data_IF_620972570783
#
_entry.id   IF_620972570783
#
_cell.length_a   1.000
_cell.length_b   1.000
_cell.length_c   1.000
_cell.angle_alpha   90.00
_cell.angle_beta   90.00
_cell.angle_gamma   90.00
#
_symmetry.space_group_name_H-M   'P 1'
#
loop_
_entity.id
_entity.type
_entity.pdbx_description
1 polymer ?
#
# COMPACT_ATOMS: atom_id res chain seq x y z
N UNK A 1 4.74 22.52 -0.61
CA UNK A 1 5.31 21.45 -0.39
C UNK A 1 4.43 20.74 1.21
N UNK A 2 4.38 21.65 1.70
CA UNK A 2 3.38 21.27 2.74
C UNK A 2 1.94 20.46 2.30
N UNK A 3 1.73 21.35 1.55
CA UNK A 3 0.13 21.42 0.56
C UNK A 3 0.26 20.36 -0.21
N UNK A 4 1.45 19.89 -0.63
CA UNK A 4 1.51 18.86 -1.78
C UNK A 4 1.40 17.53 -0.76
N UNK A 5 1.77 16.88 0.58
CA UNK A 5 1.46 16.27 0.92
C UNK A 5 0.57 16.23 1.86
N UNK A 6 -0.31 16.95 1.91
CA UNK A 6 -1.49 17.64 2.60
C UNK A 6 -2.73 16.96 1.34
N UNK A 7 -2.13 17.02 0.27
CA UNK A 7 -3.40 17.16 -0.65
C UNK A 7 -3.35 15.46 -0.94
N UNK A 8 -2.03 15.05 -1.11
CA UNK A 8 -1.84 13.26 -0.69
C UNK A 8 -2.16 12.65 0.07
N UNK A 9 -2.05 12.91 1.32
CA UNK A 9 -3.02 12.12 2.33
C UNK A 9 -4.21 12.51 2.51
N UNK A 10 -4.85 13.35 2.02
CA UNK A 10 -6.10 13.58 1.88
C UNK A 10 -7.13 12.84 0.70
N UNK A 11 -5.89 12.00 -0.25
CA UNK A 11 -6.21 10.28 -0.76
C UNK A 11 -6.52 9.48 -0.19
N UNK A 12 -6.95 8.18 -0.61
CA UNK A 12 -7.09 6.90 0.02
C UNK A 12 -5.99 5.99 -0.56
N UNK A 13 -5.32 5.47 0.23
CA UNK A 13 -4.29 4.59 -0.04
C UNK A 13 -5.13 3.32 -0.84
N UNK A 14 -4.91 3.13 -2.08
CA UNK A 14 -5.49 1.68 -2.99
C UNK A 14 -6.68 2.65 -3.76
N UNK A 15 -7.12 3.68 -3.59
CA UNK A 15 -7.63 4.69 -4.62
C UNK A 15 -7.61 4.59 -6.07
N UNK A 16 -8.44 5.18 -6.92
CA UNK A 16 -8.32 5.13 -8.52
C UNK A 16 -7.24 6.00 -9.33
N UNK A 17 -6.45 5.61 -10.37
CA UNK A 17 -5.30 5.85 -10.78
C UNK A 17 -4.92 7.69 -10.56
N UNK A 18 -4.03 7.98 -10.29
CA UNK A 18 -3.81 8.77 -10.08
C UNK A 18 -3.52 9.95 -11.51
N UNK A 19 -3.88 11.04 -11.44
CA UNK A 19 -3.99 11.75 -12.50
C UNK A 19 -2.61 12.58 -12.47
N UNK A 20 -1.97 12.49 -13.56
CA UNK A 20 -0.63 13.46 -14.13
C UNK A 20 0.41 12.41 -12.92
N UNK A 21 0.35 11.35 -13.33
CA UNK A 21 1.69 10.66 -12.47
C UNK A 21 2.99 11.34 -12.52
N UNK A 22 3.45 12.06 -13.87
CA UNK A 22 5.01 12.35 -14.07
C UNK A 22 5.03 13.58 -13.14
N UNK A 23 3.67 14.85 -12.86
CA UNK A 23 4.17 15.73 -12.16
C UNK A 23 4.39 15.39 -10.54
N UNK A 24 3.10 14.00 -10.07
CA UNK A 24 3.60 13.59 -9.07
C UNK A 24 5.13 13.23 -8.48
N UNK A 25 5.23 12.41 -9.37
CA UNK A 25 6.87 11.72 -9.00
C UNK A 25 7.72 13.01 -9.04
N UNK A 26 7.88 13.85 -10.03
CA UNK A 26 8.91 14.62 -9.84
C UNK A 26 8.73 15.59 -8.41
N UNK A 27 7.62 15.98 -8.03
CA UNK A 27 6.80 16.90 -6.86
C UNK A 27 7.71 15.56 -5.34
N UNK A 28 7.60 14.18 -5.91
CA UNK A 28 7.92 13.19 -4.73
C UNK A 28 10.10 13.58 -4.85
N UNK A 29 10.65 13.40 -5.49
CA UNK A 29 11.67 13.49 -6.17
C UNK A 29 11.93 14.38 -5.62
N UNK A 30 11.87 15.75 -5.75
CA UNK A 30 12.59 17.08 -5.02
C UNK A 30 11.97 17.16 -3.72
N UNK A 31 10.91 16.45 -3.31
CA UNK A 31 10.90 16.69 -1.82
C UNK A 31 12.04 15.71 -1.28
N UNK A 32 12.21 14.63 -1.47
CA UNK A 32 13.07 13.44 -0.95
C UNK A 32 14.24 13.99 -1.25
N UNK A 33 14.90 14.97 -2.05
CA UNK A 33 16.50 16.15 -2.35
C UNK A 33 16.71 16.41 -1.26
N UNK A 34 15.30 17.50 -1.04
CA UNK A 34 15.13 18.67 0.17
C UNK A 34 15.34 18.02 1.59
N UNK A 35 14.82 16.92 1.93
CA UNK A 35 14.82 16.37 2.78
C UNK A 35 15.86 15.56 3.58
N UNK A 36 16.80 15.18 2.57
CA UNK A 36 18.48 14.61 2.34
C UNK A 36 19.23 15.42 2.93
N UNK A 37 18.65 17.37 2.72
CA UNK A 37 19.52 18.22 3.09
C UNK A 37 19.36 18.84 4.77
N UNK A 38 17.90 18.91 4.64
CA UNK A 38 17.13 19.88 5.46
C UNK A 38 16.53 19.26 7.10
N UNK A 39 16.20 17.61 6.84
CA UNK A 39 15.52 16.88 7.62
C UNK A 39 15.78 15.86 7.30
N UNK A 40 16.58 15.24 7.21
CA UNK A 40 16.84 13.67 6.73
C UNK A 40 15.96 12.15 7.68
N UNK A 41 15.40 13.01 9.27
CA UNK A 41 14.57 12.45 10.18
C UNK A 41 13.17 11.90 9.83
N UNK A 42 12.82 12.92 8.68
CA UNK A 42 11.97 12.03 7.39
C UNK A 42 12.20 10.94 6.37
N UNK A 43 13.35 10.93 6.32
CA UNK A 43 13.83 9.69 5.44
C UNK A 43 13.65 7.93 6.04
N UNK A 44 13.37 7.31 5.07
CA UNK A 44 13.12 5.76 6.28
C UNK A 44 14.79 5.27 5.86
N UNK A 45 15.30 4.53 6.82
CA UNK A 45 16.07 4.14 6.90
C UNK A 45 17.14 3.15 5.59
N UNK A 46 17.74 3.74 5.03
CA UNK A 46 18.58 2.74 3.92
C UNK A 46 17.86 1.11 4.45
N UNK A 47 17.61 0.57 3.06
CA UNK A 47 17.00 -1.04 3.15
C UNK A 47 16.07 -1.46 4.36
N UNK A 48 15.46 -0.23 4.48
CA UNK A 48 13.92 -0.60 5.43
C UNK A 48 13.52 -1.47 4.81
N UNK A 49 12.50 -2.71 5.08
CA UNK A 49 11.39 -3.38 4.48
C UNK A 49 10.10 -2.40 4.47
N UNK A 50 9.59 -2.43 3.49
CA UNK A 50 8.66 -1.90 3.48
C UNK A 50 6.82 -2.60 2.53
N UNK A 51 6.05 -2.83 3.02
CA UNK A 51 5.20 -3.39 2.47
C UNK A 51 3.83 -2.42 2.00
N UNK A 52 3.09 -3.10 1.03
CA UNK A 52 2.16 -2.13 0.41
C UNK A 52 1.07 -3.43 0.04
N UNK A 53 -0.05 -2.94 0.25
CA UNK A 53 -1.44 -3.86 -0.35
C UNK A 53 -1.67 -3.01 -1.41
N UNK A 54 -2.06 -4.62 -2.22
CA UNK A 54 -2.62 -3.97 -3.37
C UNK A 54 -4.37 -4.56 -3.55
N UNK A 55 -4.56 -3.34 -3.97
CA UNK A 55 -6.64 -3.86 -4.24
C UNK A 55 -6.75 -4.16 -5.43
N UNK A 56 -7.32 -5.38 -5.65
CA UNK A 56 -7.60 -6.46 -6.83
C UNK A 56 -8.68 -5.58 -7.47
N UNK A 57 -8.93 -5.74 -9.03
CA UNK A 57 -10.04 -5.28 -9.95
C UNK A 57 -11.49 -6.06 -10.13
N UNK A 58 -10.94 -7.24 -9.20
CA UNK A 58 -12.39 -8.47 -9.48
C UNK A 58 -14.22 -7.51 -8.82
N UNK A 59 -14.58 -8.18 -9.41
CA UNK A 59 -16.16 -7.46 -9.09
C UNK A 59 -16.31 -8.22 -7.91
N UNK A 60 -17.15 -7.89 -6.72
CA UNK A 60 -17.88 -9.31 -5.73
C UNK A 60 -18.70 -9.71 -6.65
N UNK A 61 -18.43 -11.01 -5.74
CA UNK A 61 -19.71 -12.42 -6.96
C UNK A 61 -20.96 -11.73 -5.96
N UNK A 62 -21.76 -11.68 -7.85
CA UNK A 62 -22.87 -11.55 -7.17
C UNK A 62 -23.82 -12.86 -7.18
N UNK A 63 -24.93 -12.95 -6.07
CA UNK A 63 -25.91 -14.22 -6.04
C UNK A 63 -26.49 -14.47 -7.07
N UNK A 64 -26.54 -13.76 -7.95
CA UNK A 64 -27.68 -13.86 -9.39
C UNK A 64 -26.61 -14.98 -10.42
N UNK A 65 -25.51 -14.50 -10.20
CA UNK A 65 -24.12 -15.97 -10.77
C UNK A 65 -23.95 -17.21 -10.41
N UNK A 66 -24.64 -17.43 -9.36
CA UNK A 66 -24.43 -18.76 -8.54
C UNK A 66 -25.91 -19.50 -8.56
N UNK A 67 -25.95 -20.77 -8.96
CA UNK A 67 -27.08 -21.98 -8.70
C UNK A 67 -27.26 -22.06 -7.51
N UNK A 68 -26.28 -22.59 -6.60
CA UNK A 68 -25.66 -22.73 -5.11
C UNK A 68 -25.48 -21.52 -4.22
N UNK A 69 -26.07 -21.98 -3.09
CA UNK A 69 -26.10 -20.71 -2.50
C UNK A 69 -24.77 -21.32 -1.26
N UNK A 70 -24.72 -22.33 -1.23
CA UNK A 70 -23.48 -23.03 -0.60
C UNK A 70 -22.15 -22.31 -1.25
N UNK A 71 -22.01 -22.63 -2.48
CA UNK A 71 -21.09 -22.30 -3.20
C UNK A 71 -20.69 -20.82 -3.48
N UNK A 72 -21.88 -19.67 -3.73
CA UNK A 72 -21.69 -18.49 -3.35
C UNK A 72 -20.98 -17.93 -2.14
N UNK A 73 -21.68 -18.41 -0.61
CA UNK A 73 -21.23 -18.19 1.04
C UNK A 73 -19.43 -18.40 0.33
N UNK A 74 -18.81 -19.52 0.04
CA UNK A 74 -18.03 -20.26 -0.40
C UNK A 74 -17.02 -18.87 -1.14
N UNK A 75 -17.55 -18.82 -2.13
CA UNK A 75 -16.84 -18.09 -3.03
C UNK A 75 -16.85 -16.45 -2.61
N UNK A 76 -17.77 -15.97 -2.26
CA UNK A 76 -17.99 -14.71 -0.97
C UNK A 76 -17.23 -14.57 -0.35
N UNK A 77 -17.02 -15.51 0.59
CA UNK A 77 -15.86 -15.62 1.45
C UNK A 77 -14.66 -15.86 1.15
N UNK A 78 -14.67 -16.31 -0.40
CA UNK A 78 -12.72 -16.63 -0.94
C UNK A 78 -12.88 -14.97 -1.23
N UNK A 79 -13.39 -14.47 -2.25
CA UNK A 79 -13.66 -13.26 -2.30
C UNK A 79 -13.06 -12.03 -1.42
N UNK A 80 -13.65 -12.31 -0.26
CA UNK A 80 -13.16 -11.41 0.77
C UNK A 80 -11.98 -11.77 1.90
N UNK A 81 -11.54 -13.01 1.52
CA UNK A 81 -10.03 -13.53 2.09
C UNK A 81 -9.18 -13.67 1.15
N UNK A 82 -9.05 -14.11 -0.07
CA UNK A 82 -8.34 -14.46 -0.77
C UNK A 82 -8.59 -13.97 -2.60
N UNK A 83 -8.33 -12.88 -2.83
CA UNK A 83 -8.47 -12.35 -4.13
C UNK A 83 -7.09 -12.20 -5.14
N UNK A 84 -7.21 -13.60 -5.98
CA UNK A 84 -5.83 -14.26 -5.90
C UNK A 84 -5.32 -13.13 -7.58
N UNK A 85 -4.69 -11.79 -7.13
CA UNK A 85 -4.11 -11.40 -8.09
C UNK A 85 -3.15 -12.26 -8.57
N UNK A 86 -2.78 -11.87 -9.65
CA UNK A 86 -1.55 -12.21 -9.95
C UNK A 86 -0.10 -11.16 -10.27
N UNK A 87 0.69 -11.68 -9.98
CA UNK A 87 1.97 -10.53 -9.26
C UNK A 87 2.07 -9.77 -11.20
N UNK A 88 1.52 -9.96 -12.59
CA UNK A 88 1.01 -9.79 -13.57
C UNK A 88 0.40 -8.91 -13.81
N UNK A 89 -0.99 -8.38 -13.01
CA UNK A 89 -1.50 -7.11 -12.66
C UNK A 89 -0.40 -5.86 -11.76
N UNK A 90 0.71 -6.24 -11.26
CA UNK A 90 1.37 -5.12 -10.79
C UNK A 90 2.31 -4.37 -11.75
N UNK A 91 2.16 -2.81 -11.92
CA UNK A 91 2.85 -2.39 -12.58
C UNK A 91 4.21 -1.98 -11.84
N UNK A 92 5.13 -2.05 -12.20
CA UNK A 92 6.63 -2.16 -11.56
C UNK A 92 7.18 -0.97 -12.51
N UNK A 93 6.41 0.16 -12.51
CA UNK A 93 6.81 1.76 -13.29
C UNK A 93 7.82 2.60 -13.04
N UNK A 94 8.17 2.40 -11.48
CA UNK A 94 9.36 3.36 -10.76
C UNK A 94 8.25 4.19 -10.42
N UNK A 95 7.11 4.37 -10.58
CA UNK A 95 6.20 5.66 -9.79
C UNK A 95 6.90 5.64 -8.18
N UNK A 96 6.30 6.75 -7.86
CA UNK A 96 5.98 7.00 -6.34
C UNK A 96 4.38 6.46 -5.65
N UNK A 97 4.91 5.54 -4.70
CA UNK A 97 3.34 4.96 -4.26
C UNK A 97 3.72 4.78 -2.78
N UNK A 98 2.16 4.47 -1.74
CA UNK A 98 2.13 4.29 -1.08
C UNK A 98 2.38 3.05 -0.44
N UNK A 99 3.44 2.99 1.13
CA UNK A 99 3.28 1.65 1.72
C UNK A 99 3.13 1.76 3.05
N UNK A 100 3.61 1.24 4.09
CA UNK A 100 3.65 1.40 5.40
C UNK A 100 4.77 0.41 5.68
N UNK A 101 5.29 1.10 7.01
CA UNK A 101 6.87 0.15 7.49
C UNK A 101 6.47 -0.89 8.46
N UNK A 102 4.93 -1.15 8.72
CA UNK A 102 4.54 -1.31 10.08
C UNK A 102 3.91 -2.62 9.59
N UNK A 103 4.29 -3.88 9.90
CA UNK A 103 3.48 -5.34 10.48
C UNK A 103 2.10 -5.59 10.54
N UNK A 104 1.84 -4.92 11.84
CA UNK A 104 1.04 -4.81 12.69
C UNK A 104 -0.80 -3.81 11.76
N UNK A 105 0.07 -2.67 11.18
CA UNK A 105 -0.84 -2.31 10.15
C UNK A 105 -1.43 -3.05 9.14
N UNK A 106 -0.73 -3.73 8.33
CA UNK A 106 -1.15 -4.69 7.23
C UNK A 106 -2.15 -5.43 7.86
N UNK A 107 -1.69 -6.08 8.88
CA UNK A 107 -2.53 -7.36 9.76
C UNK A 107 -3.60 -6.15 10.70
N UNK A 108 -3.88 -4.98 10.55
CA UNK A 108 -5.06 -4.35 11.62
C UNK A 108 -6.59 -5.27 11.10
N UNK A 109 -7.53 -4.60 11.52
CA UNK A 109 -9.17 -4.96 11.39
C UNK A 109 -9.20 -4.21 10.58
N UNK A 110 -8.73 -2.34 10.23
CA UNK A 110 -8.98 -1.23 9.81
C UNK A 110 -8.37 -2.02 8.52
N UNK A 111 -7.27 -2.60 7.98
CA UNK A 111 -7.42 -2.99 6.48
C UNK A 111 -8.12 -4.00 5.77
N UNK A 112 -8.69 -5.10 7.00
CA UNK A 112 -9.45 -6.57 6.93
C UNK A 112 -11.19 -5.41 6.22
N UNK A 113 -11.71 -4.30 7.07
CA UNK A 113 -12.65 -3.56 6.84
C UNK A 113 -12.70 -3.27 5.71
N UNK A 114 -11.33 -2.52 4.87
CA UNK A 114 -10.87 -2.30 3.87
C UNK A 114 -11.01 -3.19 2.70
N UNK A 115 -11.31 -4.48 2.51
CA UNK A 115 -10.95 -5.41 1.82
C UNK A 115 -9.69 -5.41 1.08
N UNK A 116 -8.51 -5.35 1.88
CA UNK A 116 -7.09 -5.07 2.16
C UNK A 116 -6.18 -5.83 2.56
N UNK A 117 -6.60 -6.91 1.74
CA UNK A 117 -5.51 -8.68 1.63
C UNK A 117 -5.76 -9.39 0.75
N UNK A 118 -5.86 -8.62 0.10
CA UNK A 118 -5.16 -9.80 -1.58
C UNK A 118 -3.67 -10.12 -1.91
N UNK A 119 -3.37 -8.93 -2.08
CA UNK A 119 -1.90 -9.48 -2.25
C UNK A 119 -0.69 -8.10 -1.70
N UNK A 120 0.34 -8.79 -1.27
CA UNK A 120 1.23 -7.83 -0.12
C UNK A 120 2.45 -7.97 -0.62
N UNK A 121 3.03 -6.56 -1.44
CA UNK A 121 4.05 -6.08 -2.28
C UNK A 121 5.15 -5.96 -0.54
N UNK A 122 6.04 -6.97 -0.65
CA UNK A 122 7.07 -6.26 0.05
C UNK A 122 8.40 -5.94 -1.07
N UNK A 123 8.74 -4.90 -1.03
CA UNK A 123 9.38 -4.30 -0.95
C UNK A 123 10.99 -3.47 -0.26
N UNK A 124 12.13 -3.44 -0.92
CA UNK A 124 13.21 -2.43 -0.17
C UNK A 124 13.58 -1.44 -1.02
N UNK A 125 13.14 -0.51 -0.68
CA UNK A 125 13.37 0.72 -1.85
C UNK A 125 14.76 1.63 -1.29
N UNK A 126 15.41 2.02 -1.89
CA UNK A 126 16.69 2.67 -1.79
C UNK A 126 16.17 4.42 -1.53
N UNK A 127 14.89 4.90 -1.76
CA UNK A 127 14.25 6.36 -1.47
C UNK A 127 13.24 6.05 -1.05
N UNK A 128 12.72 6.38 0.37
CA UNK A 128 11.70 6.42 1.11
C UNK A 128 11.39 7.94 1.79
N UNK A 129 9.86 8.04 2.24
CA UNK A 129 9.91 9.45 2.86
C UNK A 129 8.52 8.76 3.61
N UNK A 130 9.05 8.79 5.04
CA UNK A 130 7.99 9.05 6.16
C UNK A 130 7.15 9.71 6.24
N UNK A 131 5.74 9.59 5.64
CA UNK A 131 4.68 10.79 5.66
C UNK A 131 3.92 10.89 6.85
N UNK A 132 3.58 9.67 7.70
CA UNK A 132 2.73 9.67 9.05
C UNK A 132 2.91 10.49 9.87
N UNK A 133 4.36 11.31 10.35
CA UNK A 133 4.07 12.30 11.53
C UNK A 133 3.57 13.48 10.52
N UNK A 134 3.03 13.82 9.53
CA UNK A 134 2.06 14.95 9.05
C UNK A 134 0.65 14.59 8.78
N UNK A 135 0.78 12.89 8.78
CA UNK A 135 -0.66 12.31 8.42
C UNK A 135 -1.59 12.71 9.84
N UNK A 136 -1.08 12.41 11.01
CA UNK A 136 -1.87 12.85 12.21
C UNK A 136 -2.09 14.20 12.21
N UNK A 137 -1.15 15.41 11.86
CA UNK A 137 -1.76 16.76 11.82
C UNK A 137 -2.88 17.11 10.68
N UNK A 138 -2.93 16.06 9.69
CA UNK A 138 -3.94 16.72 8.57
C UNK A 138 -5.26 15.86 8.72
N UNK A 139 -5.29 14.50 9.70
CA UNK A 139 -5.99 13.54 9.12
C UNK A 139 -6.60 13.84 11.02
N UNK A 140 -6.19 14.05 11.40
CA UNK A 140 -6.44 14.20 13.24
C UNK A 140 -6.55 12.52 13.39
N UNK A 141 -7.52 12.11 14.82
CA UNK A 141 -7.32 10.87 15.12
C UNK A 141 -7.69 9.99 14.48
N UNK A 142 -7.55 9.42 12.76
CA UNK A 142 -7.93 8.80 12.32
C UNK A 142 -6.49 7.42 12.31
N UNK A 143 -7.28 6.43 12.51
CA UNK A 143 -6.20 5.14 11.95
C UNK A 143 -4.64 5.63 11.49
N UNK A 144 -3.70 5.59 12.16
CA UNK A 144 -2.69 5.99 11.35
C UNK A 144 -1.95 4.54 10.99
N UNK A 145 -2.34 4.59 9.70
CA UNK A 145 -1.56 3.63 8.33
C UNK A 145 0.13 3.49 8.50
N UNK A 146 0.57 4.48 9.49
CA UNK A 146 2.08 4.48 9.03
C UNK A 146 2.77 4.59 7.86
N UNK A 147 1.85 5.54 7.16
CA UNK A 147 2.29 5.80 5.62
C UNK A 147 3.48 6.37 5.22
N UNK A 148 4.33 5.56 4.51
CA UNK A 148 5.26 5.60 3.73
C UNK A 148 5.54 5.98 2.20
N UNK A 149 6.22 6.65 1.55
CA UNK A 149 5.91 7.01 -0.10
C UNK A 149 7.17 6.46 -0.16
N UNK A 150 7.27 5.85 -1.11
CA UNK A 150 8.44 4.98 -2.38
C UNK A 150 8.16 4.40 -3.28
N UNK A 151 9.16 4.74 -4.36
CA UNK A 151 9.36 3.86 -5.87
C UNK A 151 8.91 2.39 -5.80
N UNK A 152 7.72 2.26 -6.93
CA UNK A 152 7.29 0.52 -7.18
C UNK A 152 8.29 0.08 -7.86
N UNK A 153 9.56 -0.17 -8.05
CA UNK A 153 10.25 -0.90 -8.69
C UNK A 153 10.73 -2.18 -8.58
N UNK A 154 10.61 -3.37 -9.61
CA UNK A 154 10.83 -4.84 -9.44
C UNK A 154 12.07 -4.96 -9.04
N UNK A 155 13.37 -4.26 -9.41
CA UNK A 155 14.44 -4.47 -8.64
C UNK A 155 14.70 -4.56 -7.45
N UNK A 156 13.74 -3.59 -6.57
CA UNK A 156 13.78 -3.23 -5.39
C UNK A 156 12.39 -3.86 -4.73
N UNK A 157 11.96 -5.42 -5.29
CA UNK A 157 10.60 -5.94 -4.83
C UNK A 157 11.32 -7.02 -4.34
N UNK A 158 11.19 -7.44 -2.83
CA UNK A 158 11.68 -8.39 -2.45
C UNK A 158 10.97 -9.99 -3.22
N UNK A 159 9.54 -9.65 -2.97
CA UNK A 159 8.35 -10.65 -3.24
C UNK A 159 6.84 -10.39 -3.12
N UNK A 160 6.31 -11.02 -3.64
CA UNK A 160 4.81 -10.11 -4.16
C UNK A 160 3.96 -11.75 -3.42
N UNK A 161 3.52 -11.80 -2.53
CA UNK A 161 2.92 -12.95 -1.37
C UNK A 161 1.34 -12.65 -1.54
N UNK A 162 0.59 -13.66 -1.26
CA UNK A 162 -0.51 -13.82 -0.37
C UNK A 162 -1.13 -12.94 0.74
N UNK A 163 -1.71 -12.73 1.37
CA UNK A 163 -2.26 -12.13 2.77
C UNK A 163 -1.05 -12.83 3.39
N UNK A 164 -1.93 -14.53 3.36
CA UNK A 164 -1.91 -15.54 4.22
C UNK A 164 -0.07 -16.12 4.46
N UNK A 165 0.32 -15.99 3.21
CA UNK A 165 1.86 -16.16 3.03
C UNK A 165 2.35 -14.83 3.63
N UNK A 166 2.63 -13.70 3.72
CA UNK A 166 3.02 -12.40 3.98
C UNK A 166 2.99 -12.91 5.51
N UNK A 167 1.81 -13.45 6.26
CA UNK A 167 1.71 -13.54 7.80
C UNK A 167 2.61 -14.17 8.49
N UNK A 168 2.52 -15.82 7.91
CA UNK A 168 3.27 -17.26 7.68
C UNK A 168 4.52 -16.19 7.79
N UNK A 169 5.05 -15.72 6.97
CA UNK A 169 6.61 -15.32 6.61
C UNK A 169 7.69 -14.35 7.66
N UNK A 170 6.62 -12.94 7.31
CA UNK A 170 6.93 -11.72 8.11
C UNK A 170 6.21 -11.38 9.17
N UNK A 171 5.78 -12.11 10.07
CA UNK A 171 5.13 -12.27 11.59
C UNK A 171 6.47 -12.35 12.06
N UNK A 172 6.36 -10.81 13.10
CA UNK A 172 7.42 -10.73 13.70
C UNK A 172 7.79 -11.65 14.97
N UNK A 173 8.90 -12.26 15.37
CA UNK A 173 9.14 -13.05 16.19
C UNK A 173 9.09 -12.31 17.84
#
# INVERSE_FOLDING_TARGET
>A
MKEFVEEWIMHKIGGEARTDLADSDKKWEQFHHQLKQKDPNHLLADQQVLFRVHTTNEKEPQKEDYDDLEQFKLDYQNYQTHRPDTRSEIQFDNHWVSFTDSFDVITSDEFAKKRMRGLVIIARPKKAIKIYPQVKDVKGDFFDEKEVVAPLDEHTTLNVLSFHEFVANYRPK
#
